data_IF_835013454666
#
_entry.id   IF_835013454666
#
_cell.length_a   1.000
_cell.length_b   1.000
_cell.length_c   1.000
_cell.angle_alpha   90.00
_cell.angle_beta   90.00
_cell.angle_gamma   90.00
#
_symmetry.space_group_name_H-M   'P 1'
#
loop_
_entity.id
_entity.type
_entity.pdbx_description
1 polymer ?
#
# COMPACT_ATOMS: atom_id res chain seq x y z
N UNK A 1 7.35 -26.19 -3.03
CA UNK A 1 5.86 -26.85 -3.48
C UNK A 1 5.05 -25.55 -2.76
N UNK A 2 4.21 -25.46 -3.05
CA UNK A 2 2.74 -24.00 -2.66
C UNK A 2 2.59 -24.66 -1.38
N UNK A 3 2.73 -23.50 -0.33
CA UNK A 3 2.17 -23.96 0.62
C UNK A 3 0.42 -24.14 0.77
N UNK A 4 0.28 -25.03 1.76
CA UNK A 4 -1.12 -25.04 1.83
C UNK A 4 -1.97 -24.05 2.96
N UNK A 5 -3.04 -23.83 2.11
CA UNK A 5 -4.13 -22.27 2.69
C UNK A 5 -4.33 -22.98 4.24
N UNK A 6 -4.61 -23.96 4.88
CA UNK A 6 -5.07 -24.61 6.24
C UNK A 6 -4.03 -24.56 6.91
N UNK A 7 -2.69 -24.63 6.77
CA UNK A 7 -1.50 -24.08 7.30
C UNK A 7 -0.86 -23.02 7.42
N UNK A 8 -1.69 -22.42 6.23
CA UNK A 8 -2.05 -20.88 6.90
C UNK A 8 -2.61 -19.97 7.48
N UNK A 9 -3.81 -21.08 7.41
CA UNK A 9 -5.06 -20.34 8.18
C UNK A 9 -4.70 -20.12 9.44
N UNK A 10 -3.86 -21.60 9.81
CA UNK A 10 -3.88 -22.19 11.68
C UNK A 10 -2.60 -21.36 11.82
N UNK A 11 -1.48 -20.63 10.97
CA UNK A 11 0.09 -19.49 11.31
C UNK A 11 -1.21 -18.14 11.19
N UNK A 12 -1.69 -17.97 11.12
CA UNK A 12 -2.70 -16.31 10.78
C UNK A 12 -3.41 -16.66 12.38
N UNK A 13 -4.23 -17.70 13.08
CA UNK A 13 -4.54 -18.31 14.15
C UNK A 13 -3.77 -17.95 15.14
N UNK A 14 -2.68 -18.30 15.47
CA UNK A 14 -1.53 -18.61 16.19
C UNK A 14 -0.92 -17.27 16.32
N UNK A 15 -0.73 -16.34 15.44
CA UNK A 15 0.00 -14.78 15.14
C UNK A 15 -1.18 -13.77 15.85
N UNK A 16 -2.40 -14.35 15.65
CA UNK A 16 -3.50 -13.34 16.05
C UNK A 16 -3.23 -12.32 17.27
N UNK A 17 -2.55 -12.92 18.44
CA UNK A 17 -2.28 -12.11 19.42
C UNK A 17 -1.58 -11.03 19.40
N UNK A 18 -0.71 -11.06 18.12
CA UNK A 18 0.45 -10.19 18.37
C UNK A 18 -0.03 -8.85 17.35
N UNK A 19 -1.19 -8.59 17.11
CA UNK A 19 -1.54 -7.58 16.37
C UNK A 19 -2.68 -8.13 15.08
N UNK A 20 -3.00 -7.04 14.61
CA UNK A 20 -4.02 -7.31 12.98
C UNK A 20 -2.91 -7.86 11.72
N UNK A 21 -3.55 -9.51 12.00
CA UNK A 21 -2.77 -10.65 10.96
C UNK A 21 -3.25 -10.43 9.93
N UNK A 22 -2.80 -9.86 8.56
CA UNK A 22 -3.01 -10.46 6.93
C UNK A 22 -2.01 -10.92 6.24
N UNK A 23 -1.94 -11.94 5.51
CA UNK A 23 -1.54 -12.77 4.33
C UNK A 23 -1.99 -12.49 2.99
N UNK A 24 -0.96 -12.28 2.00
CA UNK A 24 -1.00 -12.39 0.94
C UNK A 24 -0.01 -13.59 -0.10
N UNK A 25 -0.68 -14.08 -0.74
CA UNK A 25 -0.43 -14.93 -1.67
C UNK A 25 0.67 -14.31 -2.83
N UNK A 26 2.24 -14.90 -2.76
CA UNK A 26 3.03 -14.20 -3.86
C UNK A 26 3.61 -15.66 -4.89
N UNK A 27 3.35 -16.08 -5.74
CA UNK A 27 4.44 -16.95 -6.67
C UNK A 27 4.31 -18.63 -6.05
N UNK A 28 3.35 -18.90 -5.16
CA UNK A 28 2.38 -20.13 -4.72
C UNK A 28 2.99 -20.08 -3.30
N UNK A 29 3.40 -19.45 -2.15
CA UNK A 29 3.34 -18.99 -0.93
C UNK A 29 2.89 -18.23 -0.28
N UNK A 30 2.86 -17.52 0.99
CA UNK A 30 2.70 -16.22 1.38
C UNK A 30 3.64 -15.69 2.18
N UNK A 31 3.03 -14.62 2.20
CA UNK A 31 3.73 -13.10 2.95
C UNK A 31 3.10 -12.82 4.19
N UNK A 32 3.10 -12.82 5.35
CA UNK A 32 2.51 -13.01 6.58
C UNK A 32 2.80 -11.08 6.99
N UNK A 33 2.05 -10.12 7.39
CA UNK A 33 2.19 -8.99 8.02
C UNK A 33 1.30 -9.34 9.32
N UNK A 34 2.01 -8.45 10.12
CA UNK A 34 1.16 -7.24 11.07
C UNK A 34 1.12 -5.93 11.38
N UNK A 35 0.16 -5.48 11.64
CA UNK A 35 0.07 -4.34 11.46
C UNK A 35 0.51 -3.48 10.27
N UNK A 36 0.29 -4.41 8.74
CA UNK A 36 0.59 -3.68 8.14
C UNK A 36 2.47 -3.95 7.43
N UNK A 37 3.05 -4.25 8.17
CA UNK A 37 4.64 -4.81 8.22
C UNK A 37 4.59 -6.24 8.10
N UNK A 38 5.59 -6.45 6.79
CA UNK A 38 6.00 -7.86 6.55
C UNK A 38 6.79 -8.64 7.38
N UNK A 39 6.81 -9.15 8.29
CA UNK A 39 7.56 -10.01 9.58
C UNK A 39 7.61 -11.05 9.01
N UNK A 40 7.09 -11.77 8.20
CA UNK A 40 7.47 -13.49 7.96
C UNK A 40 6.91 -13.64 6.61
N UNK A 41 7.04 -14.98 6.59
CA UNK A 41 6.88 -16.13 5.28
C UNK A 41 6.27 -17.01 5.43
N UNK A 42 5.49 -18.06 4.73
CA UNK A 42 5.25 -19.03 4.89
C UNK A 42 5.72 -19.96 3.32
N UNK A 43 6.65 -20.53 3.56
CA UNK A 43 7.19 -21.49 2.45
C UNK A 43 7.08 -22.65 2.29
N UNK A 44 6.31 -23.81 1.76
CA UNK A 44 6.56 -25.16 1.62
C UNK A 44 6.05 -25.58 3.32
N UNK A 45 5.06 -24.99 3.49
CA UNK A 45 4.79 -25.30 4.94
C UNK A 45 5.88 -24.95 6.29
N UNK A 46 6.31 -24.36 6.14
CA UNK A 46 7.34 -23.95 7.00
C UNK A 46 6.90 -22.33 7.51
N UNK A 47 7.28 -21.60 8.48
CA UNK A 47 6.61 -20.64 8.91
C UNK A 47 8.35 -19.85 8.61
N UNK A 48 8.69 -18.84 8.16
CA UNK A 48 9.69 -18.09 8.36
C UNK A 48 9.76 -16.44 8.90
N UNK A 49 10.51 -16.23 10.11
CA UNK A 49 10.39 -15.40 10.66
C UNK A 49 11.76 -14.17 10.21
N UNK A 50 11.27 -12.56 9.69
CA UNK A 50 12.52 -11.59 9.42
C UNK A 50 13.83 -12.09 10.56
N UNK A 51 14.66 -12.42 10.51
CA UNK A 51 15.89 -12.53 11.26
C UNK A 51 15.72 -10.47 12.38
N UNK A 52 15.94 -10.59 13.17
CA UNK A 52 16.03 -9.39 14.16
C UNK A 52 16.92 -9.41 15.53
N UNK A 53 17.46 -8.78 15.84
CA UNK A 53 18.46 -9.19 17.25
C UNK A 53 17.34 -8.96 18.30
N UNK A 54 16.15 -8.75 18.55
CA UNK A 54 14.98 -8.84 19.68
C UNK A 54 14.58 -10.06 19.34
N UNK A 55 14.28 -10.20 17.74
CA UNK A 55 13.51 -11.92 17.89
C UNK A 55 14.34 -12.97 17.94
N UNK A 56 15.87 -13.07 18.14
CA UNK A 56 16.88 -13.62 18.33
C UNK A 56 16.49 -14.31 19.76
N UNK A 57 16.65 -13.08 20.90
CA UNK A 57 16.46 -13.35 22.24
C UNK A 57 15.20 -13.86 22.44
N UNK A 58 14.22 -14.13 21.57
CA UNK A 58 12.86 -14.77 22.14
C UNK A 58 12.46 -16.17 21.42
N UNK A 59 13.82 -16.83 21.19
CA UNK A 59 13.94 -17.71 19.94
C UNK A 59 14.81 -18.98 21.28
N UNK A 60 14.52 -19.87 22.01
CA UNK A 60 15.70 -20.77 22.58
C UNK A 60 16.64 -21.34 21.46
N UNK A 61 16.24 -21.99 20.48
CA UNK A 61 16.78 -21.91 19.61
C UNK A 61 16.91 -21.37 18.00
N UNK A 62 17.92 -20.68 17.53
CA UNK A 62 17.75 -19.95 16.33
C UNK A 62 18.31 -20.99 15.28
N UNK A 63 17.23 -20.96 14.59
CA UNK A 63 17.85 -21.96 12.95
C UNK A 63 17.40 -20.86 11.91
N UNK A 64 18.25 -20.89 11.22
CA UNK A 64 18.47 -19.90 9.82
C UNK A 64 18.51 -20.47 9.20
N UNK A 65 17.07 -20.58 8.17
CA UNK A 65 17.09 -21.32 6.41
C UNK A 65 16.82 -19.59 5.44
N UNK A 66 16.97 -20.48 4.61
CA UNK A 66 16.03 -19.77 3.29
C UNK A 66 15.02 -19.70 2.96
N UNK A 67 13.85 -19.43 2.77
CA UNK A 67 12.60 -19.50 2.46
C UNK A 67 12.62 -20.54 1.23
N UNK A 68 13.41 -19.75 0.13
CA UNK A 68 13.17 -20.18 -0.81
C UNK A 68 14.91 -19.74 -1.40
N UNK A 69 15.42 -20.63 -2.98
CA UNK A 69 16.50 -20.24 -3.37
C UNK A 69 16.88 -18.44 -3.58
N UNK A 70 17.89 -18.41 -3.33
CA UNK A 70 18.32 -16.42 -3.41
C UNK A 70 17.75 -15.84 -2.64
N UNK A 71 16.63 -16.36 -1.98
CA UNK A 71 16.54 -15.57 -0.31
C UNK A 71 17.14 -15.47 0.40
N UNK A 72 17.36 -14.14 1.63
CA UNK A 72 17.90 -13.49 2.53
C UNK A 72 17.39 -14.88 3.48
N UNK A 73 18.66 -15.20 4.29
CA UNK A 73 18.30 -16.26 5.81
C UNK A 73 17.28 -15.54 6.51
N UNK A 74 16.27 -16.62 7.35
CA UNK A 74 15.48 -16.07 7.79
C UNK A 74 15.20 -17.26 9.07
N UNK A 75 14.72 -16.65 10.58
CA UNK A 75 14.46 -17.81 11.61
C UNK A 75 13.20 -18.63 10.87
N UNK A 76 13.68 -20.12 10.79
CA UNK A 76 12.62 -20.83 10.56
C UNK A 76 12.10 -21.55 11.95
N UNK A 77 10.98 -21.10 12.08
CA UNK A 77 10.23 -21.42 13.14
C UNK A 77 9.40 -23.14 13.15
N UNK A 78 10.21 -23.50 13.77
CA UNK A 78 9.45 -25.29 14.08
C UNK A 78 8.52 -25.54 15.01
N UNK A 79 8.26 -24.43 16.36
CA UNK A 79 7.48 -25.02 16.85
C UNK A 79 6.16 -23.70 16.72
N UNK A 80 5.56 -24.35 15.85
CA UNK A 80 4.35 -22.89 15.38
C UNK A 80 2.78 -23.04 16.48
N UNK A 81 3.20 -24.47 16.85
CA UNK A 81 1.76 -24.42 18.24
C UNK A 81 2.11 -23.60 19.40
N UNK A 82 3.69 -23.27 19.94
CA UNK A 82 3.41 -22.54 21.09
C UNK A 82 3.27 -21.03 20.77
N UNK A 83 1.63 -20.48 20.74
CA UNK A 83 1.08 -19.18 20.59
C UNK A 83 1.94 -18.21 21.40
N UNK A 84 2.46 -18.65 22.76
CA UNK A 84 3.03 -17.53 23.32
C UNK A 84 4.12 -16.91 22.75
N UNK A 85 4.85 -18.06 22.89
CA UNK A 85 6.46 -17.50 22.00
C UNK A 85 6.03 -17.04 20.71
N UNK A 86 5.23 -17.14 19.68
CA UNK A 86 4.69 -16.86 18.24
C UNK A 86 4.93 -15.39 19.19
N UNK A 87 3.74 -15.31 19.26
CA UNK A 87 3.66 -13.66 19.91
C UNK A 87 4.46 -12.72 20.34
N UNK A 88 5.07 -13.34 21.43
CA UNK A 88 6.35 -12.88 21.78
C UNK A 88 7.42 -12.28 20.83
N UNK A 89 7.83 -13.19 19.67
CA UNK A 89 8.18 -13.09 18.99
C UNK A 89 8.16 -11.99 17.99
N UNK A 90 7.07 -11.88 17.84
CA UNK A 90 6.28 -11.07 16.27
C UNK A 90 6.17 -9.72 17.05
N UNK A 91 5.74 -9.78 18.20
CA UNK A 91 5.85 -8.44 19.24
C UNK A 91 7.85 -7.61 18.97
N UNK A 92 8.27 -8.77 19.71
CA UNK A 92 9.79 -8.23 19.70
C UNK A 92 10.12 -8.08 18.22
N UNK A 93 10.02 -8.54 17.44
CA UNK A 93 10.74 -8.15 15.68
C UNK A 93 9.79 -6.84 14.92
N UNK A 94 8.81 -6.43 15.37
CA UNK A 94 8.00 -5.56 14.54
C UNK A 94 8.56 -4.31 14.73
N UNK A 95 8.87 -3.84 15.63
CA UNK A 95 9.79 -2.69 15.99
C UNK A 95 10.78 -2.11 15.29
N UNK A 96 11.69 -3.13 15.14
CA UNK A 96 12.89 -3.11 14.60
C UNK A 96 12.74 -3.87 12.88
N UNK A 97 11.66 -4.21 12.11
CA UNK A 97 11.65 -3.83 10.90
C UNK A 97 11.28 -2.28 10.24
N UNK A 98 11.52 -2.54 8.65
CA UNK A 98 11.07 -0.78 8.40
C UNK A 98 9.66 -0.59 8.49
N UNK A 99 9.20 -0.22 9.08
CA UNK A 99 7.59 0.14 8.80
C UNK A 99 7.57 0.65 7.69
N UNK A 100 6.53 -0.04 6.81
CA UNK A 100 6.20 0.86 5.52
C UNK A 100 5.41 1.78 6.06
N UNK A 101 6.31 3.09 5.81
CA UNK A 101 5.73 4.22 5.71
C UNK A 101 4.62 4.09 4.78
N UNK A 102 3.31 4.03 5.13
CA UNK A 102 2.57 4.05 4.23
C UNK A 102 3.07 5.53 2.98
N UNK A 103 3.48 5.13 1.30
CA UNK A 103 3.60 5.91 0.26
C UNK A 103 2.05 6.59 0.87
N UNK A 104 2.23 7.75 1.63
CA UNK A 104 1.32 8.84 1.08
C UNK A 104 1.40 8.94 -0.15
N UNK A 105 0.67 8.13 -1.20
CA UNK A 105 0.63 8.53 -2.16
C UNK A 105 0.36 9.97 -2.57
N UNK A 106 1.30 10.65 -2.98
CA UNK A 106 1.55 11.94 -2.98
C UNK A 106 0.48 12.73 -4.09
N UNK A 107 -0.20 11.45 -5.06
CA UNK A 107 -1.95 12.00 -5.65
C UNK A 107 -2.73 12.04 -4.88
N UNK A 108 -2.93 10.94 -3.36
CA UNK A 108 -4.04 11.08 -2.38
C UNK A 108 -3.97 12.71 -1.68
N UNK A 109 -2.95 13.05 -1.37
CA UNK A 109 -2.69 14.35 -0.76
C UNK A 109 -3.01 15.71 -1.89
N UNK A 110 -2.93 15.62 -2.91
CA UNK A 110 -3.55 16.59 -4.18
C UNK A 110 -4.46 16.77 -3.45
N UNK A 111 -5.08 17.68 -2.80
CA UNK A 111 -6.38 18.58 -2.46
C UNK A 111 -7.39 18.53 -3.81
N UNK A 112 -8.38 17.55 -3.45
CA UNK A 112 -9.29 17.94 -4.44
C UNK A 112 -9.45 19.31 -4.41
N UNK A 113 -9.14 19.85 -5.35
CA UNK A 113 -9.62 21.51 -5.41
C UNK A 113 -10.90 21.65 -6.90
N UNK A 114 -11.70 22.07 -5.91
CA UNK A 114 -13.14 22.12 -6.45
C UNK A 114 -13.17 24.21 -6.65
N UNK A 115 -12.84 24.63 -7.70
CA UNK A 115 -13.72 25.53 -7.87
C UNK A 115 -15.10 26.39 -7.66
N UNK A 116 -14.47 27.51 -6.79
CA UNK A 116 -16.26 28.00 -6.50
C UNK A 116 -17.07 28.28 -7.45
N UNK A 117 -16.07 29.34 -8.25
CA UNK A 117 -16.79 29.77 -9.72
C UNK A 117 -15.72 30.23 -10.83
N UNK A 118 -15.94 30.65 -11.76
CA UNK A 118 -14.62 30.57 -13.41
C UNK A 118 -13.48 31.67 -13.18
N UNK A 119 -13.84 32.35 -12.09
CA UNK A 119 -12.90 33.74 -11.83
C UNK A 119 -11.64 33.05 -10.83
N UNK A 120 -12.12 31.60 -10.39
CA UNK A 120 -10.92 30.92 -9.41
C UNK A 120 -9.91 30.67 -10.45
N UNK A 121 -8.50 31.18 -9.98
CA UNK A 121 -7.11 30.58 -10.44
C UNK A 121 -6.89 29.06 -10.91
N UNK A 122 -6.37 28.61 -11.34
CA UNK A 122 -6.09 27.19 -11.53
C UNK A 122 -4.67 27.03 -10.75
N UNK A 123 -4.58 25.83 -10.12
CA UNK A 123 -3.87 25.63 -8.62
C UNK A 123 -2.54 24.59 -9.56
N UNK A 124 -1.34 25.00 -9.12
CA UNK A 124 -0.48 24.32 -9.57
C UNK A 124 -0.52 22.67 -9.18
N UNK A 125 -0.33 21.65 -10.50
CA UNK A 125 -0.63 20.44 -10.13
C UNK A 125 -1.84 20.23 -10.03
N UNK A 126 -2.95 20.41 -10.61
CA UNK A 126 -4.59 20.08 -10.77
C UNK A 126 -4.84 18.71 -11.03
N UNK A 127 -5.20 17.73 -10.24
CA UNK A 127 -6.44 16.53 -10.29
C UNK A 127 -7.47 16.73 -10.96
N UNK A 128 -7.49 16.01 -12.03
CA UNK A 128 -8.72 15.81 -12.70
C UNK A 128 -9.92 14.99 -12.53
N UNK A 129 -10.41 15.71 -11.41
CA UNK A 129 -11.32 14.68 -10.30
C UNK A 129 -12.82 15.03 -10.79
N UNK A 130 -13.49 14.02 -10.30
CA UNK A 130 -14.83 13.71 -10.99
C UNK A 130 -15.42 15.45 -10.64
N UNK A 131 -15.43 15.92 -9.12
CA UNK A 131 -15.92 17.09 -8.86
C UNK A 131 -15.92 18.17 -9.70
N UNK A 132 -14.39 17.78 -10.15
CA UNK A 132 -13.43 19.30 -11.31
C UNK A 132 -14.50 18.92 -12.24
N UNK A 133 -15.19 17.61 -13.06
CA UNK A 133 -15.48 17.41 -14.34
C UNK A 133 -17.03 18.12 -13.83
N UNK A 134 -17.69 17.87 -12.75
CA UNK A 134 -19.32 18.11 -12.96
C UNK A 134 -19.13 19.48 -12.61
N UNK A 135 -18.44 20.13 -12.08
CA UNK A 135 -18.04 21.74 -12.49
C UNK A 135 -17.57 22.22 -14.01
N UNK A 136 -17.06 21.76 -14.71
CA UNK A 136 -16.85 22.25 -15.99
C UNK A 136 -18.11 21.85 -17.22
N UNK A 137 -18.53 20.68 -16.48
CA UNK A 137 -20.25 19.85 -16.99
C UNK A 137 -21.07 21.00 -17.10
N UNK A 138 -21.09 21.90 -15.72
CA UNK A 138 -21.84 23.01 -15.69
C UNK A 138 -21.87 24.39 -16.79
N UNK A 139 -21.05 24.55 -17.47
CA UNK A 139 -20.77 25.42 -18.51
C UNK A 139 -20.21 25.19 -19.83
N UNK A 140 -19.51 23.76 -19.65
CA UNK A 140 -19.64 23.23 -21.35
C UNK A 140 -20.26 21.84 -21.79
N UNK A 141 -21.52 21.60 -20.79
CA UNK A 141 -22.60 20.73 -20.88
C UNK A 141 -21.98 18.97 -20.44
N UNK A 142 -23.29 18.61 -20.33
CA UNK A 142 -23.14 16.92 -20.01
C UNK A 142 -22.31 16.15 -20.32
N UNK A 143 -21.76 16.52 -21.73
CA UNK A 143 -20.78 15.42 -22.98
C UNK A 143 -19.26 15.96 -22.23
N UNK A 144 -19.12 16.65 -21.60
CA UNK A 144 -17.93 17.35 -21.41
C UNK A 144 -17.00 16.35 -20.81
N UNK A 145 -15.92 16.27 -21.15
CA UNK A 145 -14.94 14.77 -20.86
C UNK A 145 -13.31 15.40 -21.11
N UNK A 146 -12.79 15.09 -20.04
CA UNK A 146 -10.92 15.34 -19.74
C UNK A 146 -10.26 14.96 -21.12
N UNK A 147 -10.09 15.31 -22.26
CA UNK A 147 -8.89 15.37 -23.01
C UNK A 147 -7.66 15.41 -22.49
N UNK A 148 -6.94 14.62 -23.10
CA UNK A 148 -5.70 14.68 -22.85
C UNK A 148 -4.64 16.02 -22.89
N UNK A 149 -4.99 17.01 -24.34
CA UNK A 149 -4.40 17.61 -24.82
C UNK A 149 -5.01 18.93 -23.43
N UNK A 150 -6.27 18.92 -23.27
CA UNK A 150 -6.77 19.67 -22.17
C UNK A 150 -6.10 19.73 -20.70
N UNK A 151 -6.21 18.35 -20.13
CA UNK A 151 -5.11 18.46 -19.02
C UNK A 151 -4.10 18.54 -19.23
N UNK A 152 -3.32 18.78 -19.73
CA UNK A 152 -1.77 19.19 -20.84
C UNK A 152 -1.88 20.80 -20.01
N UNK A 153 -3.02 21.50 -20.73
CA UNK A 153 -3.20 22.71 -21.01
C UNK A 153 -2.73 23.63 -19.62
N UNK A 154 -4.29 22.43 -18.94
CA UNK A 154 -4.67 23.41 -16.94
C UNK A 154 -3.34 22.92 -16.42
N UNK A 155 -2.62 21.86 -16.45
CA UNK A 155 -1.00 22.17 -15.88
C UNK A 155 -0.14 22.86 -16.30
N UNK A 156 -0.18 23.48 -17.50
CA UNK A 156 0.78 24.05 -17.90
C UNK A 156 0.35 25.94 -18.11
N UNK A 157 -0.95 26.05 -17.72
CA UNK A 157 -1.67 27.15 -17.49
C UNK A 157 -2.01 27.56 -15.92
N UNK A 158 -1.42 27.03 -14.93
CA UNK A 158 -1.70 27.42 -13.63
C UNK A 158 -1.47 28.78 -13.17
N UNK A 159 -2.42 29.35 -12.31
CA UNK A 159 -2.81 30.55 -12.34
C UNK A 159 -3.30 31.66 -13.26
N UNK A 160 -3.82 31.16 -14.03
CA UNK A 160 -5.10 31.40 -15.25
C UNK A 160 -6.11 31.31 -14.54
N UNK A 161 -7.04 31.61 -14.67
CA UNK A 161 -9.20 32.05 -14.65
C UNK A 161 -9.48 30.13 -15.06
N UNK A 162 -10.09 29.86 -14.28
CA UNK A 162 -11.08 28.38 -14.81
C UNK A 162 -12.10 29.08 -16.28
N UNK A 163 -12.53 30.21 -16.28
CA UNK A 163 -13.02 31.04 -17.58
C UNK A 163 -12.12 30.57 -18.99
N UNK A 164 -10.71 30.77 -18.83
CA UNK A 164 -9.55 30.70 -19.57
C UNK A 164 -9.84 29.63 -19.95
N UNK A 165 -9.77 28.61 -18.70
CA UNK A 165 -9.74 26.94 -19.25
C UNK A 165 -10.69 26.49 -20.26
N UNK A 166 -12.34 27.06 -19.90
CA UNK A 166 -13.41 27.02 -20.26
C UNK A 166 -13.31 27.11 -22.11
N UNK A 167 -12.84 28.56 -22.19
CA UNK A 167 -12.67 29.52 -23.86
C UNK A 167 -11.46 28.25 -24.33
N UNK A 168 -10.21 28.10 -23.48
CA UNK A 168 -9.49 27.19 -24.42
C UNK A 168 -10.04 25.34 -24.71
N UNK A 169 -10.70 25.28 -23.82
CA UNK A 169 -11.31 23.56 -24.70
C UNK A 169 -12.20 24.00 -25.43
N UNK A 170 -13.07 24.79 -25.75
CA UNK A 170 -13.57 25.33 -27.05
C UNK A 170 -12.78 25.34 -28.24
N UNK A 171 -11.88 25.80 -27.99
CA UNK A 171 -10.54 26.19 -29.09
C UNK A 171 -10.11 24.54 -29.54
N UNK A 172 -10.00 23.34 -28.82
CA UNK A 172 -9.72 22.44 -28.61
C UNK A 172 -10.73 21.34 -29.78
N UNK A 173 -11.77 21.39 -29.67
CA UNK A 173 -12.93 21.00 -30.36
C UNK A 173 -13.04 21.39 -31.84
#
# INVERSE_FOLDING_TARGET
>A
MASNADFVQFIVDQCSGAGEITVKKMMGDYCIYCDGVLFGLVCDNNLYVKPTYQGAAKLQDVVMRSPYPGAKEHFLIDDVDDRDSLVALIKATLPTLPQRKSKKNPMLERKKYVPASLDDTIPQGIVCSQELRAFFQQYLGTGFRFKVGFQKWLNENAGKTYRDAVEAYKSLE
#
